data_IF_448577175395
#
_entry.id   IF_448577175395
#
_cell.length_a   1.000
_cell.length_b   1.000
_cell.length_c   1.000
_cell.angle_alpha   90.00
_cell.angle_beta   90.00
_cell.angle_gamma   90.00
#
_symmetry.space_group_name_H-M   'P 1'
#
loop_
_entity.id
_entity.type
_entity.pdbx_description
1 polymer ?
#
# COMPACT_ATOMS: atom_id res chain seq x y z
N UNK A 1 26.68 -43.37 47.44
CA UNK A 1 26.04 -41.96 46.68
C UNK A 1 24.99 -42.04 45.87
N UNK A 2 23.25 -41.62 46.69
CA UNK A 2 22.20 -41.51 45.64
C UNK A 2 21.93 -40.19 45.56
N UNK A 3 21.97 -39.60 44.44
CA UNK A 3 21.51 -38.37 43.39
C UNK A 3 20.10 -38.68 43.92
N UNK A 4 19.38 -37.88 44.46
CA UNK A 4 18.13 -37.39 44.62
C UNK A 4 17.57 -36.15 43.65
N UNK A 5 17.23 -36.70 42.47
CA UNK A 5 16.49 -35.96 41.47
C UNK A 5 15.05 -34.88 41.89
N UNK A 6 15.43 -34.40 41.60
CA UNK A 6 13.95 -33.14 42.63
C UNK A 6 13.64 -32.58 41.18
N UNK A 7 12.28 -33.06 40.82
CA UNK A 7 11.58 -32.94 39.77
C UNK A 7 10.76 -31.50 40.07
N UNK A 8 10.90 -30.73 39.36
CA UNK A 8 10.62 -28.92 39.64
C UNK A 8 9.48 -28.86 38.70
N UNK A 9 8.32 -29.16 38.83
CA UNK A 9 6.92 -28.87 38.01
C UNK A 9 6.89 -27.32 37.91
N UNK A 10 7.15 -26.58 36.73
CA UNK A 10 6.92 -25.28 36.32
C UNK A 10 5.21 -25.29 35.57
N UNK A 11 4.47 -25.05 36.67
CA UNK A 11 2.95 -24.75 36.16
C UNK A 11 3.12 -22.98 35.42
N UNK A 12 3.25 -23.50 34.20
CA UNK A 12 3.33 -22.35 33.11
C UNK A 12 1.42 -21.84 33.30
N UNK A 13 0.87 -20.64 34.09
CA UNK A 13 -0.34 -19.96 33.78
C UNK A 13 -0.08 -19.19 32.59
N UNK A 14 -1.08 -19.69 31.56
CA UNK A 14 -1.19 -19.39 30.38
C UNK A 14 -2.06 -17.93 30.36
N UNK A 15 -1.09 -17.03 30.34
CA UNK A 15 -1.93 -15.41 30.22
C UNK A 15 -2.39 -15.68 28.73
N UNK A 16 -3.97 -15.61 28.50
CA UNK A 16 -4.80 -15.13 27.52
C UNK A 16 -4.46 -13.70 26.54
N UNK A 17 -3.60 -13.25 26.24
CA UNK A 17 -3.95 -12.37 25.62
C UNK A 17 -4.84 -12.66 25.06
N UNK A 18 -5.48 -11.51 25.20
CA UNK A 18 -6.84 -11.23 24.44
C UNK A 18 -6.22 -10.42 23.18
N UNK A 19 -6.55 -10.78 21.91
CA UNK A 19 -6.36 -9.80 20.81
C UNK A 19 -7.52 -9.17 20.53
N UNK A 20 -7.11 -7.80 20.84
CA UNK A 20 -8.04 -6.81 20.20
C UNK A 20 -8.57 -6.41 18.91
N UNK A 21 -9.61 -7.38 18.58
CA UNK A 21 -9.95 -7.25 16.95
C UNK A 21 -10.28 -5.95 17.26
N UNK A 22 -9.66 -4.93 16.01
CA UNK A 22 -10.36 -4.05 15.39
C UNK A 22 -11.21 -4.06 14.94
N UNK A 23 -12.23 -3.54 15.34
CA UNK A 23 -13.79 -3.61 14.66
C UNK A 23 -13.39 -2.12 14.09
N UNK A 24 -13.51 -2.68 12.29
CA UNK A 24 -14.00 -1.59 11.84
C UNK A 24 -15.33 -1.07 11.76
N UNK A 25 -15.64 -0.10 12.22
CA UNK A 25 -16.58 0.49 12.19
C UNK A 25 -17.28 0.78 10.61
N UNK A 26 -18.15 -0.23 10.21
CA UNK A 26 -18.95 0.31 9.10
C UNK A 26 -19.80 1.61 9.18
N UNK A 27 -18.90 3.03 8.60
CA UNK A 27 -19.41 3.88 9.05
C UNK A 27 -20.37 3.93 7.30
N UNK A 28 -21.67 4.44 7.33
CA UNK A 28 -22.22 3.99 5.94
C UNK A 28 -21.66 5.15 5.11
N UNK A 29 -21.95 4.65 3.58
CA UNK A 29 -21.46 4.99 2.64
C UNK A 29 -21.70 6.53 2.34
N UNK A 30 -21.39 7.26 3.13
CA UNK A 30 -21.30 9.02 2.28
C UNK A 30 -20.15 8.53 1.13
N UNK A 31 -20.79 9.04 -0.02
CA UNK A 31 -19.39 8.99 -1.44
C UNK A 31 -18.96 10.25 -1.05
N UNK A 32 -17.42 9.61 -0.65
CA UNK A 32 -16.57 10.64 -0.02
C UNK A 32 -15.56 10.34 -1.18
N UNK A 33 -15.03 12.39 -1.39
CA UNK A 33 -14.61 11.99 -2.96
C UNK A 33 -13.28 11.40 -2.47
N UNK A 34 -12.75 10.45 -3.66
CA UNK A 34 -11.31 9.75 -3.74
C UNK A 34 -10.36 10.54 -2.67
N UNK A 35 -9.15 9.83 -2.11
CA UNK A 35 -8.54 11.01 -1.41
C UNK A 35 -8.05 11.11 -2.42
N UNK A 36 -7.10 12.32 -1.98
CA UNK A 36 -5.84 12.87 -3.07
C UNK A 36 -4.87 13.40 -2.17
N UNK A 37 -3.66 12.60 -2.69
CA UNK A 37 -2.34 13.41 -1.58
C UNK A 37 -1.42 15.18 -2.65
N UNK A 38 -1.43 15.82 -1.66
CA UNK A 38 -0.93 16.78 -1.93
C UNK A 38 0.16 16.89 -1.28
N UNK A 39 2.01 17.44 -1.79
CA UNK A 39 2.91 17.68 -1.11
C UNK A 39 2.88 18.83 -0.87
N UNK A 40 2.90 19.33 0.47
CA UNK A 40 2.72 20.55 1.28
C UNK A 40 3.33 21.01 2.54
N UNK A 41 3.74 21.82 2.21
CA UNK A 41 4.17 22.10 4.55
C UNK A 41 3.32 22.34 5.01
N UNK A 42 2.18 22.42 4.16
CA UNK A 42 0.83 23.06 5.51
C UNK A 42 0.55 21.76 6.34
N UNK A 43 1.19 20.83 5.79
CA UNK A 43 0.69 19.36 7.26
C UNK A 43 1.83 19.12 7.53
N UNK A 44 1.76 18.46 8.58
CA UNK A 44 3.02 17.84 9.19
C UNK A 44 3.62 16.54 8.87
N UNK A 45 4.88 15.75 8.83
CA UNK A 45 5.01 14.80 8.02
C UNK A 45 4.15 13.53 8.24
N UNK A 46 3.84 13.16 9.26
CA UNK A 46 2.79 12.22 9.59
C UNK A 46 1.68 12.19 8.94
N UNK A 47 0.90 13.06 8.66
CA UNK A 47 -0.37 13.36 8.41
C UNK A 47 0.23 13.19 6.73
N UNK A 48 1.36 13.69 6.08
CA UNK A 48 1.65 13.47 4.80
C UNK A 48 1.56 11.67 3.87
N UNK A 49 2.20 11.29 5.10
CA UNK A 49 2.45 9.87 5.07
C UNK A 49 1.35 9.14 5.03
N UNK A 50 -0.08 9.52 6.19
CA UNK A 50 -1.46 9.13 5.90
C UNK A 50 -1.91 9.45 5.03
N UNK A 51 -1.57 10.73 4.33
CA UNK A 51 -2.50 11.01 3.03
C UNK A 51 -2.03 10.15 1.97
N UNK A 52 -0.49 9.70 1.87
CA UNK A 52 0.04 9.03 0.47
C UNK A 52 -0.66 7.33 0.98
N UNK A 53 -0.61 7.10 1.97
CA UNK A 53 -0.92 6.05 2.53
C UNK A 53 -1.99 5.70 1.67
N UNK A 54 -3.31 6.40 2.03
CA UNK A 54 -4.49 6.21 1.83
C UNK A 54 -4.87 6.54 0.29
N UNK A 55 -4.41 7.21 -0.40
CA UNK A 55 -4.16 7.03 -1.70
C UNK A 55 -3.78 5.74 -2.41
N UNK A 56 -3.03 5.08 -1.78
CA UNK A 56 -2.77 4.13 -2.34
C UNK A 56 -3.44 3.20 -1.68
N UNK A 57 -3.84 2.45 -1.25
CA UNK A 57 -4.60 1.65 -0.29
C UNK A 57 -6.20 2.11 -1.48
N UNK A 58 -6.56 3.15 -1.43
CA UNK A 58 -7.87 3.12 -2.28
C UNK A 58 -7.72 3.08 -3.90
N UNK A 59 -6.20 3.24 -4.38
CA UNK A 59 -6.03 2.97 -5.74
C UNK A 59 -6.10 1.19 -5.92
N UNK A 60 -5.17 1.09 -4.75
CA UNK A 60 -5.19 -1.06 -5.02
C UNK A 60 -6.44 -1.47 -4.57
N UNK A 61 -7.44 -1.25 -3.72
CA UNK A 61 -8.62 -1.68 -3.60
C UNK A 61 -9.65 -1.50 -5.15
N UNK A 62 -9.18 -0.71 -5.49
CA UNK A 62 -10.12 -0.35 -6.78
C UNK A 62 -9.61 -0.61 -8.13
N UNK A 63 -8.30 -1.51 -7.82
CA UNK A 63 -7.58 -1.64 -9.25
C UNK A 63 -8.31 -2.52 -9.82
N UNK A 64 -8.53 -2.72 -11.25
CA UNK A 64 -9.43 -4.00 -11.98
C UNK A 64 -8.98 -4.58 -11.91
N UNK A 65 -9.12 -6.06 -11.66
CA UNK A 65 -9.47 -7.21 -11.57
C UNK A 65 -9.71 -8.12 -12.57
N UNK A 66 -9.12 -8.83 -13.62
CA UNK A 66 -9.86 -9.58 -14.37
C UNK A 66 -9.68 -11.11 -14.37
N UNK A 67 -8.27 -11.35 -13.40
CA UNK A 67 -8.24 -12.90 -13.16
C UNK A 67 -6.76 -13.20 -13.87
N UNK A 68 -6.29 -12.47 -14.62
CA UNK A 68 -5.04 -12.71 -15.35
C UNK A 68 -4.03 -12.00 -14.87
N UNK A 69 -2.99 -12.81 -14.09
CA UNK A 69 -1.74 -12.73 -13.44
C UNK A 69 -0.93 -11.30 -13.98
N UNK A 70 -0.86 -11.44 -15.06
CA UNK A 70 0.06 -10.11 -15.80
C UNK A 70 -0.90 -8.51 -15.18
N UNK A 71 -2.47 -9.24 -15.93
CA UNK A 71 -3.04 -8.00 -16.02
C UNK A 71 -3.47 -7.42 -14.40
N UNK A 72 -3.52 -7.97 -13.24
CA UNK A 72 -4.17 -8.11 -12.14
C UNK A 72 -2.27 -7.49 -11.48
N UNK A 73 -1.55 -7.80 -12.17
CA UNK A 73 -0.22 -7.26 -11.20
C UNK A 73 0.11 -6.14 -11.49
N UNK A 74 0.15 -5.80 -13.10
CA UNK A 74 -0.15 -4.38 -13.38
C UNK A 74 -0.41 -3.03 -12.74
N UNK A 75 -2.14 -3.51 -12.74
CA UNK A 75 -3.18 -2.62 -12.33
C UNK A 75 -2.85 -2.88 -10.75
N UNK A 76 -2.82 -3.49 -9.87
CA UNK A 76 -2.26 -3.12 -8.76
C UNK A 76 -0.87 -2.59 -7.99
N UNK A 77 0.45 -2.72 -9.27
CA UNK A 77 1.24 -2.29 -8.79
C UNK A 77 1.10 -0.58 -9.55
N UNK A 78 0.75 -0.01 -10.06
CA UNK A 78 0.71 1.13 -10.05
C UNK A 78 -0.01 2.19 -9.40
N UNK A 79 -1.06 1.27 -8.61
CA UNK A 79 -1.32 2.35 -7.31
C UNK A 79 -0.03 2.60 -6.22
N UNK A 80 -0.02 1.04 -6.19
CA UNK A 80 1.42 0.82 -5.34
C UNK A 80 2.69 1.99 -5.38
N UNK A 81 2.95 1.94 -7.01
CA UNK A 81 4.28 2.71 -6.93
C UNK A 81 4.06 4.15 -7.03
N UNK A 82 2.75 4.39 -7.11
CA UNK A 82 2.06 5.97 -6.82
C UNK A 82 2.53 6.46 -5.70
N UNK A 83 1.91 5.40 -4.57
CA UNK A 83 2.09 5.55 -2.97
C UNK A 83 3.78 5.90 -2.63
N UNK A 84 4.45 5.25 -3.01
CA UNK A 84 6.25 5.15 -2.72
C UNK A 84 6.68 6.12 -3.53
N UNK A 85 5.90 7.08 -4.71
CA UNK A 85 6.18 8.46 -5.41
C UNK A 85 5.33 9.33 -4.42
N UNK A 86 4.50 9.22 -3.40
CA UNK A 86 4.06 10.12 -2.87
C UNK A 86 4.85 10.10 -1.35
N UNK A 87 4.80 9.15 -1.29
CA UNK A 87 5.94 9.41 -0.11
C UNK A 87 7.40 9.90 0.38
N UNK A 88 8.25 10.05 -1.36
CA UNK A 88 9.67 10.16 -1.58
C UNK A 88 8.52 11.76 -1.74
N UNK A 89 8.00 11.94 -2.29
CA UNK A 89 7.41 13.64 -2.07
C UNK A 89 7.24 14.50 -0.67
N UNK A 90 7.00 13.48 -0.30
CA UNK A 90 6.41 14.04 1.08
C UNK A 90 7.90 14.00 1.96
N UNK A 91 9.16 13.26 1.94
CA UNK A 91 10.18 13.30 2.75
C UNK A 91 10.99 14.40 2.42
N UNK A 92 11.14 14.83 1.09
CA UNK A 92 11.97 15.62 0.65
C UNK A 92 11.55 17.35 0.35
N UNK A 93 10.43 17.18 1.37
CA UNK A 93 10.02 18.50 1.96
C UNK A 93 10.33 18.60 3.40
N UNK A 94 10.74 17.79 4.27
CA UNK A 94 11.09 17.79 5.45
C UNK A 94 12.67 17.13 5.72
N UNK A 95 12.77 16.46 5.22
CA UNK A 95 15.00 15.79 5.13
C UNK A 95 15.83 17.04 4.48
N UNK A 96 16.78 17.37 5.67
CA UNK A 96 17.92 17.69 5.00
C UNK A 96 19.23 16.69 4.87
N UNK A 97 18.71 15.64 5.00
CA UNK A 97 19.89 14.90 4.86
C UNK A 97 19.81 14.26 3.33
N UNK A 98 20.94 14.50 2.83
CA UNK A 98 21.09 13.85 1.55
C UNK A 98 20.80 12.87 1.11
N UNK A 99 21.83 11.98 1.56
CA UNK A 99 21.05 10.51 1.36
C UNK A 99 19.80 10.24 1.27
N UNK A 100 18.88 10.65 2.12
CA UNK A 100 17.45 10.26 2.73
C UNK A 100 17.08 11.29 1.04
N UNK A 101 17.50 12.56 0.97
CA UNK A 101 17.06 13.07 -0.38
C UNK A 101 17.66 12.02 -1.35
N UNK A 102 18.63 11.87 -1.66
CA UNK A 102 19.10 11.11 -2.98
C UNK A 102 18.75 9.65 -3.21
N UNK A 103 17.91 9.18 -2.40
CA UNK A 103 17.28 7.87 -2.32
C UNK A 103 15.82 8.34 -2.74
N UNK A 104 15.58 9.74 -2.38
CA UNK A 104 13.58 9.40 -2.57
C UNK A 104 13.85 10.42 -3.97
N UNK A 105 14.73 11.13 -4.35
CA UNK A 105 14.92 11.40 -5.82
C UNK A 105 15.06 10.32 -6.79
N UNK A 106 15.80 9.09 -6.11
CA UNK A 106 15.92 8.25 -7.13
C UNK A 106 14.50 6.98 -7.46
N UNK A 107 13.96 6.86 -6.18
CA UNK A 107 12.29 6.45 -6.18
C UNK A 107 11.59 7.34 -7.09
N UNK A 108 11.47 8.63 -7.20
CA UNK A 108 10.45 9.06 -7.99
C UNK A 108 10.64 9.10 -9.06
N UNK A 109 11.97 8.99 -9.46
CA UNK A 109 12.60 8.87 -10.62
C UNK A 109 12.41 7.52 -11.56
N UNK A 110 12.85 6.53 -10.67
CA UNK A 110 12.53 5.05 -11.04
C UNK A 110 11.22 4.56 -11.11
N UNK A 111 10.39 4.76 -10.55
CA UNK A 111 8.82 4.41 -9.99
C UNK A 111 8.03 5.11 -11.05
N UNK A 112 8.16 6.50 -11.08
CA UNK A 112 7.55 7.09 -12.35
C UNK A 112 8.13 6.59 -14.03
N UNK A 113 9.01 5.92 -14.03
CA UNK A 113 9.16 5.16 -15.10
C UNK A 113 8.41 3.89 -15.39
N UNK A 114 8.90 2.75 -14.39
CA UNK A 114 7.43 1.90 -13.75
C UNK A 114 6.07 2.06 -14.26
N UNK A 115 5.86 3.24 -13.98
CA UNK A 115 4.26 3.25 -13.74
C UNK A 115 3.70 3.22 -15.35
N UNK A 116 4.80 4.34 -15.74
CA UNK A 116 4.31 4.48 -17.91
C UNK A 116 4.59 3.28 -18.44
N UNK A 117 5.45 2.70 -17.84
CA UNK A 117 5.85 1.18 -18.87
C UNK A 117 4.48 -0.07 -18.38
N UNK A 118 4.15 -0.33 -17.10
CA UNK A 118 3.22 -0.78 -16.92
C UNK A 118 1.38 -0.03 -17.31
N UNK A 119 1.46 1.05 -17.27
CA UNK A 119 0.31 1.78 -18.18
C UNK A 119 0.23 1.27 -19.82
N UNK A 120 1.59 1.43 -20.60
CA UNK A 120 1.85 1.07 -21.78
C UNK A 120 1.50 -0.35 -21.94
N UNK A 121 2.27 -0.96 -21.24
CA UNK A 121 1.42 -2.79 -21.46
C UNK A 121 0.04 -2.49 -21.30
N UNK A 122 -0.80 -2.35 -20.31
CA UNK A 122 -1.96 -2.55 -20.20
C UNK A 122 -2.67 -1.87 -21.29
N UNK A 123 -2.37 -1.02 -21.71
CA UNK A 123 -2.62 0.02 -23.40
C UNK A 123 -2.36 -1.19 -24.23
N UNK A 124 -1.87 -1.83 -24.64
CA UNK A 124 -1.91 -3.15 -25.49
C UNK A 124 -2.34 -4.17 -25.49
N UNK A 125 -2.59 -4.51 -24.11
CA UNK A 125 -3.18 -5.90 -23.45
C UNK A 125 -4.59 -5.23 -23.19
N UNK A 126 -5.54 -4.97 -23.75
CA UNK A 126 -6.99 -4.61 -23.58
C UNK A 126 -7.81 -6.04 -22.64
N UNK A 127 -8.43 -5.52 -21.59
CA UNK A 127 -8.92 -6.74 -20.86
C UNK A 127 -10.41 -7.09 -22.06
N UNK A 128 -10.60 -8.69 -22.24
CA UNK A 128 -11.10 -9.31 -23.50
C UNK A 128 -12.80 -9.10 -23.50
N UNK A 129 -13.38 -8.17 -22.26
CA UNK A 129 -14.45 -8.44 -21.60
C UNK A 129 -15.41 -7.45 -22.48
N UNK A 130 -14.61 -6.71 -22.89
CA UNK A 130 -15.62 -5.56 -23.99
C UNK A 130 -16.64 -5.94 -25.28
N UNK A 131 -15.97 -7.20 -26.47
CA UNK A 131 -16.10 -7.36 -27.72
C UNK A 131 -17.17 -8.11 -27.56
N UNK A 132 -18.00 -8.61 -26.54
CA UNK A 132 -19.32 -9.46 -26.75
C UNK A 132 -20.81 -8.82 -26.92
N UNK A 133 -20.62 -7.69 -27.14
CA UNK A 133 -21.99 -6.95 -27.16
C UNK A 133 -22.43 -5.95 -28.58
N UNK A 134 -21.47 -6.41 -29.17
CA UNK A 134 -21.76 -5.68 -31.06
C UNK A 134 -22.07 -7.00 -31.87
N UNK A 135 -22.73 -7.69 -31.78
CA UNK A 135 -23.38 -8.31 -33.05
C UNK A 135 -24.28 -9.42 -32.61
N UNK A 136 -25.63 -8.54 -32.27
CA UNK A 136 -27.37 -9.12 -32.91
C UNK A 136 -28.26 -8.05 -33.20
#
# INVERSE_FOLDING_TARGET
MKYAISLMLCLFAGSALAQEAHHHHGAADSAAAPPVFTATTAKPFAALMEDAMAVMDAGMTKAPMNGQSEHDFMTMMIPHHQGAVDMAKAVLLYSQDPEVRNLALGIIAEQQIEIQQMQAWLARHPSTHEESHEHQ
#
